data_IF_094770465613
#
_entry.id   IF_094770465613
#
_cell.length_a   1.000
_cell.length_b   1.000
_cell.length_c   1.000
_cell.angle_alpha   90.00
_cell.angle_beta   90.00
_cell.angle_gamma   90.00
#
_symmetry.space_group_name_H-M   'P 1'
#
loop_
_entity.id
_entity.type
_entity.pdbx_description
1 polymer ?
#
# COMPACT_ATOMS: atom_id res chain seq x y z
N UNK A 1 10.68 21.45 -12.73
CA UNK A 1 9.88 20.33 -11.39
C UNK A 1 10.13 20.75 -10.41
N UNK A 2 8.67 20.44 -9.37
CA UNK A 2 8.86 20.66 -7.95
C UNK A 2 9.56 19.49 -7.83
N UNK A 3 9.18 18.03 -8.18
CA UNK A 3 9.93 16.94 -7.71
C UNK A 3 10.47 16.25 -8.62
N UNK A 4 11.41 15.05 -8.58
CA UNK A 4 11.47 14.19 -9.55
C UNK A 4 11.54 13.01 -9.07
N UNK A 5 10.71 11.68 -9.31
CA UNK A 5 10.93 10.65 -9.49
C UNK A 5 11.63 9.81 -10.13
N UNK A 6 12.64 8.59 -9.51
CA UNK A 6 13.14 7.95 -10.13
C UNK A 6 12.75 6.45 -10.10
N UNK A 7 13.24 5.66 -11.20
CA UNK A 7 12.70 4.11 -11.07
C UNK A 7 14.24 3.90 -10.46
N UNK A 8 13.78 2.26 -9.70
CA UNK A 8 14.73 1.45 -8.82
C UNK A 8 14.71 0.14 -9.26
N UNK A 9 15.68 -0.59 -8.47
CA UNK A 9 16.05 -1.70 -8.29
C UNK A 9 15.74 -2.31 -7.04
N UNK A 10 14.91 -3.58 -7.31
CA UNK A 10 15.15 -4.29 -5.87
C UNK A 10 16.35 -5.40 -6.05
N UNK A 11 17.65 -4.87 -5.22
CA UNK A 11 18.81 -6.19 -5.55
C UNK A 11 18.44 -7.14 -4.03
N UNK A 12 18.27 -8.18 -4.86
CA UNK A 12 17.82 -9.50 -4.27
C UNK A 12 19.30 -9.97 -3.57
N UNK A 13 19.31 -10.71 -2.12
CA UNK A 13 20.18 -11.47 -1.59
C UNK A 13 21.32 -12.14 -2.30
N UNK A 14 21.12 -12.76 -2.97
CA UNK A 14 21.69 -13.26 -4.22
C UNK A 14 22.70 -12.39 -5.36
N UNK A 15 22.45 -11.20 -5.20
CA UNK A 15 23.04 -10.03 -5.98
C UNK A 15 22.22 -9.92 -7.46
N UNK A 16 20.95 -10.05 -7.59
CA UNK A 16 20.43 -9.78 -8.62
C UNK A 16 19.89 -8.55 -8.71
N UNK A 17 19.88 -7.98 -9.48
CA UNK A 17 19.16 -6.40 -9.70
C UNK A 17 17.92 -6.75 -10.88
N UNK A 18 16.89 -6.35 -10.02
CA UNK A 18 15.32 -6.53 -10.23
C UNK A 18 15.05 -4.89 -10.17
N UNK A 19 14.28 -4.93 -11.59
CA UNK A 19 13.87 -3.58 -11.90
C UNK A 19 12.37 -3.10 -11.58
N UNK A 20 11.95 -2.80 -10.94
CA UNK A 20 10.86 -2.50 -9.86
C UNK A 20 9.41 -2.40 -10.87
N UNK A 21 8.57 -2.75 -10.74
CA UNK A 21 7.62 -2.81 -11.36
C UNK A 21 6.25 -1.68 -11.33
N UNK A 22 7.44 -0.90 -11.36
CA UNK A 22 5.85 1.05 -11.48
C UNK A 22 5.43 1.78 -12.78
N UNK A 23 4.61 1.98 -12.73
CA UNK A 23 3.54 2.06 -13.70
C UNK A 23 3.31 3.57 -13.82
N UNK A 24 4.50 4.32 -14.57
CA UNK A 24 4.01 5.74 -15.25
C UNK A 24 3.16 5.72 -16.70
N UNK A 25 2.46 6.68 -16.57
CA UNK A 25 1.92 6.59 -17.96
C UNK A 25 2.23 7.47 -18.51
N UNK A 26 3.27 8.92 -18.05
CA UNK A 26 3.99 10.34 -18.45
C UNK A 26 5.11 9.98 -17.89
N UNK A 27 6.02 11.32 -18.97
CA UNK A 27 7.63 11.64 -18.44
C UNK A 27 7.84 12.80 -17.56
N UNK A 28 6.39 13.41 -17.76
CA UNK A 28 5.95 14.62 -16.72
C UNK A 28 4.68 14.48 -16.58
N UNK A 29 4.39 15.14 -14.92
CA UNK A 29 3.12 15.51 -14.55
C UNK A 29 2.58 16.80 -14.17
N UNK A 30 1.87 17.61 -14.74
CA UNK A 30 1.23 18.57 -14.49
C UNK A 30 -0.04 19.44 -14.31
N UNK A 31 0.33 20.56 -12.70
CA UNK A 31 -1.30 20.67 -12.66
C UNK A 31 -2.02 19.81 -12.17
N UNK A 32 -3.44 18.98 -12.51
CA UNK A 32 -4.44 18.26 -11.80
C UNK A 32 -3.84 16.86 -12.28
N UNK A 33 -2.67 16.65 -13.28
CA UNK A 33 -2.01 15.13 -13.82
C UNK A 33 -1.33 14.74 -12.30
N UNK A 34 -0.97 15.73 -11.58
CA UNK A 34 -0.31 14.95 -10.24
C UNK A 34 -1.22 14.27 -9.41
N UNK A 35 -1.88 14.42 -9.56
CA UNK A 35 -3.10 13.65 -8.97
C UNK A 35 -3.24 12.12 -9.25
N UNK A 36 -3.01 12.10 -10.50
CA UNK A 36 -2.76 10.60 -11.21
C UNK A 36 -1.91 9.64 -10.50
N UNK A 37 -0.84 10.31 -10.11
CA UNK A 37 0.77 9.84 -9.31
C UNK A 37 -0.09 9.51 -8.29
N UNK A 38 -0.70 10.07 -7.91
CA UNK A 38 -1.51 9.93 -5.66
C UNK A 38 -2.27 8.71 -5.72
N UNK A 39 -3.30 8.87 -6.62
CA UNK A 39 -4.12 7.72 -7.12
C UNK A 39 -3.12 6.70 -7.45
N UNK A 40 -1.98 6.42 -8.29
CA UNK A 40 -1.37 5.10 -8.29
C UNK A 40 -0.67 4.61 -7.65
N UNK A 41 -0.06 5.51 -6.13
CA UNK A 41 0.32 5.43 -5.12
C UNK A 41 -0.35 4.71 -3.64
N UNK A 42 -2.16 4.93 -3.97
CA UNK A 42 -3.25 5.01 -3.17
C UNK A 42 -3.61 3.63 -3.47
N UNK A 43 -3.81 3.60 -5.08
CA UNK A 43 -4.24 2.20 -5.51
C UNK A 43 -4.71 2.01 -6.68
N UNK A 44 -4.72 0.84 -7.06
CA UNK A 44 -5.08 0.44 -8.94
C UNK A 44 -6.49 0.37 -8.83
N UNK A 45 -7.22 0.37 -9.89
CA UNK A 45 -8.96 0.11 -10.13
C UNK A 45 -8.79 -1.23 -10.04
N UNK A 46 -10.03 -1.74 -9.69
CA UNK A 46 -10.27 -3.29 -9.53
C UNK A 46 -9.73 -3.77 -10.68
N UNK A 47 -9.83 -3.32 -12.00
CA UNK A 47 -9.52 -4.53 -13.19
C UNK A 47 -8.04 -4.55 -13.43
N UNK A 48 -7.37 -2.90 -13.17
CA UNK A 48 -5.91 -3.31 -12.95
C UNK A 48 -5.00 -4.35 -12.41
N UNK A 49 -3.83 -4.42 -12.99
CA UNK A 49 -3.17 -5.67 -12.33
C UNK A 49 -2.31 -4.90 -11.26
N UNK A 50 -1.71 -5.86 -9.89
CA UNK A 50 -1.55 -5.91 -8.73
C UNK A 50 -2.53 -4.56 -8.07
N UNK A 51 -1.88 -4.13 -6.67
CA UNK A 51 -2.75 -3.73 -5.53
C UNK A 51 -2.08 -1.91 -5.62
N UNK A 52 -0.75 -1.97 -6.07
CA UNK A 52 -0.56 -0.32 -6.31
C UNK A 52 -0.04 -0.18 -7.94
N UNK A 53 -0.20 0.82 -8.52
CA UNK A 53 0.46 1.10 -9.65
C UNK A 53 1.94 1.60 -9.28
N UNK A 54 2.26 3.03 -8.35
CA UNK A 54 3.35 3.35 -7.74
C UNK A 54 3.97 3.34 -6.33
N UNK A 55 4.86 2.72 -6.29
CA UNK A 55 5.36 2.41 -4.85
C UNK A 55 4.88 3.83 -3.88
N UNK A 56 4.78 3.87 -2.57
CA UNK A 56 4.65 5.25 -2.19
C UNK A 56 6.06 5.42 -1.28
N UNK A 57 7.03 5.12 -1.58
CA UNK A 57 8.46 4.98 -0.89
C UNK A 57 8.92 6.47 -1.55
N UNK A 58 9.60 7.27 -0.35
CA UNK A 58 10.18 8.81 -0.65
C UNK A 58 11.35 8.33 -0.97
N UNK A 59 12.21 7.70 -0.76
CA UNK A 59 13.59 7.82 -1.06
C UNK A 59 14.04 7.78 -2.84
N UNK A 60 13.17 7.46 -3.32
CA UNK A 60 13.55 7.78 -4.61
C UNK A 60 12.84 8.80 -5.81
N UNK A 61 12.58 9.95 -4.87
CA UNK A 61 12.47 11.17 -4.84
C UNK A 61 13.32 12.23 -4.37
N UNK A 62 13.28 13.15 -5.19
CA UNK A 62 13.65 14.42 -5.24
C UNK A 62 12.51 15.39 -4.64
N UNK A 63 12.69 16.42 -3.31
CA UNK A 63 11.25 16.88 -3.30
C UNK A 63 12.15 19.15 -2.87
N UNK A 64 10.84 19.48 -3.56
CA UNK A 64 11.49 21.17 -3.34
C UNK A 64 11.18 21.13 -1.79
N UNK A 65 12.11 21.55 -1.02
CA UNK A 65 12.61 22.19 0.21
C UNK A 65 11.48 23.52 0.37
N UNK A 66 11.58 23.69 -0.50
CA UNK A 66 10.39 25.24 -0.05
C UNK A 66 9.28 25.01 -0.01
N UNK A 67 8.73 24.10 -0.80
CA UNK A 67 7.39 23.67 -0.21
C UNK A 67 6.75 22.58 0.93
N UNK A 68 7.78 22.09 1.21
CA UNK A 68 7.97 21.48 2.86
C UNK A 68 8.01 22.20 3.88
N UNK A 69 9.03 23.28 3.44
CA UNK A 69 8.87 24.35 5.17
C UNK A 69 7.75 25.15 4.61
N UNK A 70 7.41 25.99 3.98
CA UNK A 70 6.22 26.53 3.91
C UNK A 70 5.02 26.28 3.95
N UNK A 71 4.83 24.53 3.62
CA UNK A 71 3.40 24.07 4.08
C UNK A 71 4.09 23.17 5.56
N UNK A 72 4.58 23.33 6.16
CA UNK A 72 5.12 22.65 7.54
C UNK A 72 4.99 21.24 7.32
N UNK A 73 5.33 20.36 6.05
CA UNK A 73 4.84 19.43 6.09
C UNK A 73 6.03 18.50 6.58
N UNK A 74 5.88 17.55 7.32
CA UNK A 74 6.49 16.85 8.22
C UNK A 74 6.09 15.03 8.20
N UNK A 75 7.48 14.77 8.37
CA UNK A 75 6.81 12.84 8.09
C UNK A 75 5.96 12.63 9.37
N UNK A 76 4.79 11.99 9.51
CA UNK A 76 4.51 11.49 11.07
C UNK A 76 5.45 10.11 11.82
N UNK A 77 5.41 9.68 12.78
CA UNK A 77 5.90 8.88 13.73
C UNK A 77 5.68 7.39 12.82
N UNK A 78 6.46 6.45 12.48
CA UNK A 78 6.33 5.35 11.82
C UNK A 78 5.63 4.23 13.42
N UNK A 79 6.01 4.70 14.42
CA UNK A 79 5.25 4.35 15.48
C UNK A 79 3.90 4.21 15.36
N UNK A 80 3.38 5.51 14.90
CA UNK A 80 2.00 5.80 14.39
C UNK A 80 1.48 5.14 13.73
N UNK A 81 1.75 5.48 12.09
CA UNK A 81 1.58 4.86 10.85
C UNK A 81 2.26 3.98 10.30
N UNK A 82 1.83 2.53 9.75
CA UNK A 82 3.22 1.52 8.93
C UNK A 82 3.85 1.89 7.57
N UNK A 83 3.47 3.40 7.75
CA UNK A 83 3.33 3.68 5.99
C UNK A 83 3.53 5.53 5.89
N UNK A 84 4.02 5.64 6.54
CA UNK A 84 4.36 7.44 6.76
C UNK A 84 4.48 8.09 5.53
N UNK A 85 5.19 7.52 4.61
CA UNK A 85 5.75 7.93 3.45
C UNK A 85 4.46 8.08 2.73
N UNK A 86 3.24 7.68 2.23
CA UNK A 86 2.04 7.70 2.15
C UNK A 86 1.32 9.25 2.67
N UNK A 87 1.38 9.47 3.86
CA UNK A 87 0.69 10.21 4.16
C UNK A 87 1.33 11.77 4.35
N UNK A 88 2.95 11.68 3.91
CA UNK A 88 3.48 12.61 3.59
C UNK A 88 3.38 13.14 2.05
N UNK A 89 3.28 12.17 0.96
CA UNK A 89 2.82 12.39 -0.18
C UNK A 89 1.53 12.99 -0.71
N UNK A 90 0.34 12.76 0.61
CA UNK A 90 -0.98 13.09 0.20
C UNK A 90 -0.88 14.49 0.93
N UNK A 91 0.05 14.68 1.79
CA UNK A 91 0.14 16.28 1.79
C UNK A 91 1.38 17.02 0.91
N UNK A 92 1.93 16.58 0.78
CA UNK A 92 3.29 17.34 -0.47
C UNK A 92 2.79 17.31 -1.41
N UNK A 93 1.90 16.47 -2.20
CA UNK A 93 1.38 16.32 -3.37
C UNK A 93 -0.20 17.41 -3.81
N UNK A 94 -0.77 18.19 -3.00
CA UNK A 94 -1.21 19.00 -2.62
C UNK A 94 -0.86 20.52 -3.16
N UNK A 95 0.36 20.41 -2.92
CA UNK A 95 0.79 21.47 -3.37
C UNK A 95 2.33 21.94 -4.49
N UNK A 96 2.34 20.46 -4.84
CA UNK A 96 3.81 19.85 -6.30
C UNK A 96 2.67 20.41 -7.83
N UNK A 97 3.09 20.83 -8.22
CA UNK A 97 2.68 21.62 -9.32
C UNK A 97 3.39 20.50 -10.73
N UNK A 98 4.46 20.53 -10.62
CA UNK A 98 5.38 19.74 -12.02
C UNK A 98 6.03 18.69 -11.30
N UNK A 99 5.84 17.17 -11.61
CA UNK A 99 6.22 16.61 -11.76
C UNK A 99 7.16 15.44 -12.51
N UNK A 100 8.67 15.48 -12.73
CA UNK A 100 9.22 14.77 -13.52
C UNK A 100 9.43 13.15 -13.15
N UNK A 101 9.09 12.10 -14.65
CA UNK A 101 10.00 11.20 -14.20
C UNK A 101 11.25 10.48 -14.50
N UNK A 102 12.25 10.35 -13.97
CA UNK A 102 13.60 10.05 -14.41
C UNK A 102 13.31 8.53 -14.78
N UNK A 103 13.14 7.74 -15.67
CA UNK A 103 13.48 6.44 -16.56
C UNK A 103 14.59 5.52 -16.11
N UNK A 104 15.70 6.39 -15.94
CA UNK A 104 16.91 6.03 -15.97
C UNK A 104 16.97 5.30 -14.02
N UNK A 105 17.15 3.63 -13.80
CA UNK A 105 16.81 3.70 -12.32
C UNK A 105 18.05 4.28 -11.60
N UNK A 106 18.07 4.84 -10.85
CA UNK A 106 19.54 5.55 -10.27
C UNK A 106 19.41 5.09 -8.63
N UNK A 107 18.21 4.25 -8.05
CA UNK A 107 18.36 3.90 -6.91
C UNK A 107 18.11 2.56 -6.70
N UNK A 108 18.95 1.67 -5.42
CA UNK A 108 18.95 0.52 -5.38
C UNK A 108 18.56 -0.15 -4.24
N UNK A 109 17.33 -0.64 -4.11
CA UNK A 109 16.67 -1.20 -2.65
C UNK A 109 17.43 -2.45 -2.25
N UNK A 110 18.26 -2.39 -1.08
CA UNK A 110 18.81 -3.42 -0.76
C UNK A 110 18.18 -4.27 0.27
N UNK A 111 18.03 -5.89 -0.27
CA UNK A 111 17.38 -6.65 0.98
C UNK A 111 18.48 -7.29 1.72
N UNK A 112 18.73 -6.41 2.81
CA UNK A 112 19.58 -6.63 3.92
C UNK A 112 19.30 -7.62 4.98
N UNK A 113 17.86 -8.62 4.75
CA UNK A 113 17.55 -9.38 5.79
C UNK A 113 16.91 -9.02 6.73
N UNK A 114 17.62 -7.63 7.25
CA UNK A 114 17.05 -7.33 8.98
C UNK A 114 15.47 -6.09 8.28
N UNK A 115 15.44 -6.01 6.98
CA UNK A 115 13.99 -4.91 6.80
C UNK A 115 13.06 -5.02 8.03
N UNK A 116 12.76 -4.09 8.25
CA UNK A 116 11.22 -4.04 9.06
C UNK A 116 10.18 -4.33 8.23
N UNK A 117 10.47 -4.28 7.06
CA UNK A 117 8.77 -5.07 6.33
C UNK A 117 8.63 -6.33 6.17
N UNK A 118 9.85 -6.55 6.50
CA UNK A 118 9.95 -8.58 6.89
C UNK A 118 9.68 -9.07 7.92
N UNK A 119 9.52 -8.39 8.95
CA UNK A 119 9.49 -8.92 10.55
C UNK A 119 8.29 -8.98 11.12
N UNK A 120 7.58 -9.75 11.90
CA UNK A 120 6.45 -10.18 12.46
C UNK A 120 6.68 -8.72 13.32
N UNK A 121 5.00 -8.18 13.15
CA UNK A 121 4.33 -6.88 13.96
C UNK A 121 3.13 -7.51 14.62
N UNK A 122 2.86 -8.11 15.90
CA UNK A 122 2.07 -7.97 16.56
C UNK A 122 1.24 -7.23 16.02
N UNK A 123 1.49 -5.46 15.91
CA UNK A 123 0.23 -4.53 16.07
C UNK A 123 -0.23 -4.55 14.27
N UNK A 124 0.47 -4.85 13.56
CA UNK A 124 0.43 -5.04 11.99
C UNK A 124 -1.32 -4.45 11.96
N UNK A 125 -1.99 -5.48 12.12
CA UNK A 125 -3.02 -4.90 11.57
C UNK A 125 -4.19 -3.64 12.20
N UNK A 126 -3.57 -3.61 13.41
CA UNK A 126 -4.04 -2.17 14.06
C UNK A 126 -3.25 -0.86 13.53
N UNK A 127 -2.18 -1.39 12.75
CA UNK A 127 -1.92 0.28 11.84
C UNK A 127 -2.35 -0.10 11.10
N UNK A 128 -2.61 -0.80 10.21
CA UNK A 128 -3.25 -0.74 8.73
C UNK A 128 -4.80 -0.17 8.91
N UNK A 129 -5.59 -0.82 10.00
CA UNK A 129 -6.58 0.33 10.13
C UNK A 129 -6.40 1.31 10.83
N UNK A 130 -5.71 2.30 11.45
CA UNK A 130 -5.32 3.32 11.74
C UNK A 130 -5.14 4.38 9.88
N UNK A 131 -3.99 3.61 9.54
CA UNK A 131 -3.47 4.55 7.91
C UNK A 131 -4.67 4.07 7.09
N UNK A 132 -5.75 3.01 7.09
CA UNK A 132 -6.60 3.43 6.18
C UNK A 132 -7.78 4.63 6.97
N UNK A 133 -7.86 4.63 7.72
CA UNK A 133 -8.87 5.71 8.74
C UNK A 133 -8.02 7.49 8.16
N UNK A 134 -6.62 7.13 8.62
CA UNK A 134 -6.05 9.10 8.15
C UNK A 134 -6.55 8.78 6.34
N UNK A 135 -5.98 7.82 5.64
CA UNK A 135 -5.92 7.81 3.87
C UNK A 135 -7.23 8.71 3.71
N UNK A 136 -8.77 7.85 4.08
CA UNK A 136 -9.82 8.13 3.96
C UNK A 136 -10.19 9.87 4.41
N UNK A 137 -9.70 10.23 5.82
CA UNK A 137 -9.83 11.56 6.37
C UNK A 137 -8.94 12.32 5.21
N UNK A 138 -7.94 12.39 5.01
CA UNK A 138 -6.85 13.12 3.95
C UNK A 138 -7.48 13.40 2.37
N UNK A 139 -7.89 11.82 2.34
CA UNK A 139 -8.60 11.96 0.52
C UNK A 139 -9.95 12.62 0.71
N UNK A 140 -11.06 12.61 1.27
CA UNK A 140 -12.13 13.24 1.34
C UNK A 140 -11.94 14.56 1.20
N UNK A 141 -10.84 15.34 1.54
CA UNK A 141 -11.00 16.56 1.52
C UNK A 141 -9.92 16.92 0.10
N UNK A 142 -9.91 15.94 -0.59
CA UNK A 142 -9.09 16.11 -2.23
C UNK A 142 -9.55 15.93 -3.35
N UNK A 143 -10.13 14.15 -3.08
CA UNK A 143 -11.18 13.72 -4.20
C UNK A 143 -12.67 13.10 -3.44
N UNK A 144 -13.89 13.61 -4.59
CA UNK A 144 -14.73 13.27 -4.37
C UNK A 144 -14.80 11.53 -3.41
N UNK A 145 -15.09 10.90 -3.14
CA UNK A 145 -15.18 9.20 -3.17
C UNK A 145 -15.05 8.25 -3.75
N UNK A 146 -16.04 8.34 -5.01
CA UNK A 146 -15.85 7.97 -6.10
C UNK A 146 -14.77 7.92 -6.71
N UNK A 147 -14.06 8.64 -6.96
CA UNK A 147 -12.53 8.18 -7.59
C UNK A 147 -11.49 7.78 -7.08
N UNK A 148 -11.67 7.74 -5.30
CA UNK A 148 -10.58 6.72 -4.76
C UNK A 148 -10.68 5.60 -4.13
N UNK A 149 -12.12 5.63 -3.42
CA UNK A 149 -12.95 4.49 -2.58
C UNK A 149 -12.31 3.10 -2.93
N UNK A 150 -12.34 3.33 -4.58
CA UNK A 150 -12.48 1.50 -5.37
C UNK A 150 -10.69 1.04 -5.43
N UNK A 151 -9.63 2.18 -5.19
CA UNK A 151 -8.53 2.06 -5.17
C UNK A 151 -7.91 1.64 -3.75
N UNK A 152 -8.58 2.62 -3.02
CA UNK A 152 -7.70 2.06 -1.41
C UNK A 152 -8.50 1.06 -1.07
N UNK A 153 -9.71 0.66 -1.45
CA UNK A 153 -10.19 -0.45 -0.60
C UNK A 153 -9.46 -1.74 -1.21
N UNK A 154 -9.22 -1.30 -2.57
CA UNK A 154 -7.93 -3.02 -2.92
C UNK A 154 -6.81 -2.70 -2.55
N UNK A 155 -6.06 -1.68 -2.60
CA UNK A 155 -4.65 -1.42 -1.56
C UNK A 155 -4.84 -2.08 -0.06
N UNK A 156 -5.76 -1.81 0.64
CA UNK A 156 -6.18 -2.27 1.77
C UNK A 156 -6.41 -3.84 2.30
N UNK A 157 -7.16 -4.27 1.46
CA UNK A 157 -7.45 -5.57 1.33
C UNK A 157 -6.04 -6.08 1.11
N UNK A 158 -5.43 -6.15 -0.06
CA UNK A 158 -4.31 -6.32 -0.40
C UNK A 158 -3.29 -6.51 1.35
N UNK A 159 -3.40 -5.42 2.00
CA UNK A 159 -2.86 -5.10 3.17
C UNK A 159 -3.30 -6.26 4.50
N UNK A 160 -4.51 -6.11 4.28
CA UNK A 160 -5.51 -7.05 5.13
C UNK A 160 -4.76 -8.66 4.77
N UNK A 161 -4.76 -9.31 3.43
CA UNK A 161 -4.41 -10.31 3.16
C UNK A 161 -2.92 -10.52 3.55
N UNK A 162 -1.64 -9.33 3.78
CA UNK A 162 -0.36 -9.85 4.13
C UNK A 162 -0.37 -9.50 5.70
N UNK A 163 -1.59 -9.17 6.63
CA UNK A 163 -1.41 -9.16 7.84
C UNK A 163 -1.92 -10.52 7.85
N UNK A 164 -3.11 -11.39 7.23
CA UNK A 164 -3.02 -13.17 7.79
C UNK A 164 -2.43 -13.55 7.20
N UNK A 165 -1.65 -13.61 5.69
CA UNK A 165 -0.20 -14.16 5.73
C UNK A 165 1.38 -14.25 6.68
N UNK A 166 0.91 -12.78 7.22
CA UNK A 166 2.21 -12.98 8.41
C UNK A 166 1.72 -13.76 9.81
N UNK A 167 0.11 -14.11 10.19
CA UNK A 167 0.02 -15.09 10.72
C UNK A 167 -0.02 -16.47 10.46
N UNK A 168 -0.11 -16.59 9.32
CA UNK A 168 0.13 -17.85 9.00
C UNK A 168 1.30 -18.41 8.68
N UNK A 169 2.69 -17.65 8.49
CA UNK A 169 3.66 -17.78 8.34
C UNK A 169 4.56 -17.53 9.20
N UNK A 170 4.42 -16.60 9.87
CA UNK A 170 5.19 -15.82 11.03
C UNK A 170 5.04 -15.97 12.25
N UNK A 171 3.74 -16.49 12.76
CA UNK A 171 3.51 -16.62 14.01
C UNK A 171 4.01 -17.53 14.48
N UNK A 172 4.81 -17.43 16.05
CA UNK A 172 5.29 -19.11 16.39
C UNK A 172 3.68 -20.13 16.97
N UNK A 173 2.85 -19.25 17.34
CA UNK A 173 2.18 -20.16 18.35
C UNK A 173 0.56 -20.17 17.57
N UNK A 174 0.20 -21.61 16.84
CA UNK A 174 -0.79 -21.72 16.21
C UNK A 174 -1.85 -21.33 15.91
N UNK A 175 -2.04 -21.35 17.66
CA UNK A 175 -3.24 -20.91 18.23
C UNK A 175 -3.51 -19.47 17.96
N UNK A 176 -2.98 -18.69 18.77
CA UNK A 176 -2.40 -17.25 18.67
C UNK A 176 -3.02 -16.80 17.22
N UNK A 177 -2.21 -17.50 16.20
CA UNK A 177 -2.53 -17.14 14.78
C UNK A 177 -3.76 -17.42 14.79
N UNK A 178 -4.26 -18.25 14.39
CA UNK A 178 -5.98 -18.38 14.00
C UNK A 178 -6.93 -17.74 15.08
N UNK A 179 -6.77 -16.93 16.50
CA UNK A 179 -7.30 -16.27 17.12
C UNK A 179 -7.27 -15.08 16.49
N UNK A 180 -5.86 -14.57 16.27
CA UNK A 180 -5.82 -13.05 15.25
C UNK A 180 -6.62 -13.46 13.93
N UNK A 181 -6.11 -14.38 12.96
CA UNK A 181 -7.10 -14.08 12.02
C UNK A 181 -8.50 -14.36 12.04
N UNK A 182 -9.27 -14.64 13.06
CA UNK A 182 -10.56 -14.80 13.19
C UNK A 182 -11.01 -13.14 13.79
N UNK A 183 -9.90 -12.74 14.20
CA UNK A 183 -10.69 -11.13 14.80
C UNK A 183 -10.54 -10.49 13.55
N UNK A 184 -9.18 -10.54 12.33
CA UNK A 184 -8.96 -10.26 11.42
C UNK A 184 -10.26 -10.22 10.65
N UNK A 185 -10.70 -11.23 9.93
CA UNK A 185 -11.78 -11.52 9.35
C UNK A 185 -13.46 -11.07 9.26
N UNK A 186 -13.18 -10.53 11.47
CA UNK A 186 -14.76 -10.23 12.22
C UNK A 186 -14.35 -9.12 11.86
N UNK A 187 -13.33 -8.11 11.57
CA UNK A 187 -13.41 -6.79 11.73
C UNK A 187 -14.76 -5.98 11.18
N UNK A 188 -15.58 -5.18 11.82
CA UNK A 188 -16.54 -4.36 10.71
C UNK A 188 -15.71 -3.48 10.08
N UNK A 189 -14.75 -3.25 9.98
CA UNK A 189 -14.04 -1.83 9.12
C UNK A 189 -13.27 -3.45 7.53
N UNK A 190 -13.42 -3.95 8.05
CA UNK A 190 -12.63 -5.44 6.62
C UNK A 190 -14.12 -5.73 5.92
N UNK A 191 -15.20 -6.04 6.88
CA UNK A 191 -16.18 -6.62 6.78
C UNK A 191 -16.74 -5.37 5.87
N UNK A 192 -17.26 -4.09 6.13
CA UNK A 192 -17.43 -2.98 5.68
C UNK A 192 -16.94 -3.03 4.37
N UNK A 193 -15.13 -2.85 3.88
CA UNK A 193 -14.83 -2.62 2.85
C UNK A 193 -15.02 -3.63 1.98
N UNK A 194 -15.08 -5.26 2.28
CA UNK A 194 -15.02 -6.48 1.29
C UNK A 194 -16.29 -6.29 0.83
N UNK A 195 -17.71 -5.28 1.78
CA UNK A 195 -19.20 -4.96 0.57
C UNK A 195 -19.07 -3.67 -0.26
N UNK A 196 -18.49 -2.96 0.20
CA UNK A 196 -18.38 -1.58 -0.66
C UNK A 196 -17.60 -1.87 -1.82
N UNK A 197 -16.62 -3.19 -2.16
CA UNK A 197 -15.38 -2.59 -2.46
C UNK A 197 -15.80 -3.89 -4.15
N UNK A 198 -16.06 -3.34 -4.96
CA UNK A 198 -15.96 -4.31 -6.51
C UNK A 198 -14.92 -5.39 -6.71
N UNK A 199 -14.83 -6.43 -6.47
CA UNK A 199 -14.55 -7.67 -6.79
C UNK A 199 -14.41 -8.42 -7.92
N UNK A 200 -15.32 -7.84 -8.91
CA UNK A 200 -15.68 -8.63 -9.97
C UNK A 200 -14.60 -9.13 -11.16
N UNK A 201 -13.68 -7.77 -10.98
CA UNK A 201 -12.61 -8.05 -11.90
C UNK A 201 -11.36 -8.49 -11.09
N UNK A 202 -11.38 -9.22 -9.93
CA UNK A 202 -10.07 -9.41 -9.43
C UNK A 202 -9.60 -10.72 -10.12
N UNK A 203 -8.56 -11.12 -10.11
CA UNK A 203 -8.07 -12.33 -10.17
C UNK A 203 -8.68 -13.83 -9.17
N UNK A 204 -9.27 -14.69 -9.84
CA UNK A 204 -10.09 -15.37 -8.82
C UNK A 204 -9.70 -15.57 -7.70
N UNK A 205 -8.18 -15.94 -7.27
CA UNK A 205 -7.87 -16.48 -6.08
C UNK A 205 -7.53 -15.04 -5.03
N UNK A 206 -7.73 -13.58 -5.51
CA UNK A 206 -8.01 -13.21 -4.67
C UNK A 206 -9.56 -12.77 -4.42
N UNK A 207 -10.27 -13.09 -4.98
CA UNK A 207 -11.85 -13.18 -5.01
C UNK A 207 -12.29 -14.44 -3.92
N UNK A 208 -11.51 -15.81 -4.11
CA UNK A 208 -11.80 -16.69 -3.51
C UNK A 208 -11.33 -16.31 -1.92
N UNK A 209 -10.35 -15.13 -2.10
CA UNK A 209 -9.57 -15.30 -0.51
C UNK A 209 -10.67 -14.03 0.39
N UNK A 210 -10.89 -13.16 -0.60
CA UNK A 210 -12.06 -11.84 0.08
C UNK A 210 -13.18 -12.71 0.49
N UNK A 211 -14.15 -13.39 -0.49
CA UNK A 211 -14.70 -14.67 0.23
C UNK A 211 -14.83 -15.35 1.38
N UNK A 212 -13.43 -15.79 1.80
CA UNK A 212 -13.21 -16.58 2.56
C UNK A 212 -13.45 -15.68 4.21
N UNK A 213 -12.79 -14.66 3.85
CA UNK A 213 -12.68 -13.55 4.83
C UNK A 213 -13.86 -12.87 5.33
N UNK A 214 -14.84 -12.59 4.28
CA UNK A 214 -16.12 -12.37 4.28
C UNK A 214 -17.04 -13.38 5.12
N UNK A 215 -16.50 -14.80 5.26
CA UNK A 215 -17.46 -15.68 5.79
C UNK A 215 -16.96 -15.89 6.74
N UNK A 216 -16.02 -15.34 7.35
CA UNK A 216 -14.55 -15.66 7.89
C UNK A 216 -14.60 -16.99 8.19
N UNK A 217 -14.34 -17.89 7.67
CA UNK A 217 -14.06 -19.33 7.13
C UNK A 217 -12.44 -19.52 7.62
N UNK A 218 -11.78 -19.23 8.77
CA UNK A 218 -10.18 -18.98 9.12
C UNK A 218 -9.75 -20.39 8.63
N UNK A 219 -9.81 -21.49 9.19
CA UNK A 219 -9.29 -22.70 8.28
C UNK A 219 -9.35 -22.70 7.02
N UNK A 220 -9.93 -22.63 6.13
CA UNK A 220 -9.99 -22.64 4.75
C UNK A 220 -8.89 -21.43 4.65
N UNK A 221 -9.17 -20.64 4.92
CA UNK A 221 -8.20 -19.35 4.64
C UNK A 221 -6.45 -19.79 5.30
N UNK A 222 -6.28 -20.54 6.20
CA UNK A 222 -4.88 -21.00 6.75
C UNK A 222 -4.20 -21.55 5.25
N UNK A 223 -5.33 -22.68 4.88
CA UNK A 223 -4.94 -24.30 3.77
C UNK A 223 -4.35 -23.35 2.14
N UNK A 224 -5.67 -22.42 2.50
CA UNK A 224 -5.33 -21.42 1.19
C UNK A 224 -3.94 -20.57 0.76
N UNK A 225 -3.61 -20.10 2.22
CA UNK A 225 -2.17 -19.41 2.36
C UNK A 225 -1.35 -20.41 2.32
N UNK A 226 -1.14 -21.59 3.03
CA UNK A 226 -0.35 -22.47 3.11
C UNK A 226 -0.25 -23.80 1.32
N UNK A 227 -1.17 -23.45 0.79
CA UNK A 227 -0.91 -23.85 -0.56
C UNK A 227 -0.46 -22.79 -1.90
N UNK A 228 -0.40 -21.46 -1.22
CA UNK A 228 0.64 -20.49 -2.36
C UNK A 228 1.85 -20.36 -1.88
N UNK A 229 2.11 -19.97 -0.84
CA UNK A 229 3.66 -20.01 0.26
C UNK A 229 4.28 -21.26 0.04
#
# INVERSE_FOLDING_TARGET
ADTCFCRYYDRTSDGQNLLAREVYKKSLYCEEEVWELLLGMIGNLPEEAGDVAIGMSVWKGLYANAIIQEQGIRFPSEREYISEDIIFHMQYLLYAQRIAIEETPLYYYCDNGTSLTKSYKVNRFKMENILLKKEMKELDQIFEPDIYRQRLYKSYLGRVRRCIAQEVFMNPERQVARKNIRRICSSPIVQDVIKKYDSHNLHWTKQLTNRLIQHKWTSALIIVFRLKG
#
